data_IF_715609427969
#
_entry.id   IF_715609427969
#
_cell.length_a   1.000
_cell.length_b   1.000
_cell.length_c   1.000
_cell.angle_alpha   90.00
_cell.angle_beta   90.00
_cell.angle_gamma   90.00
#
_symmetry.space_group_name_H-M   'P 1'
#
loop_
_entity.id
_entity.type
_entity.pdbx_description
1 polymer ?
#
# COMPACT_ATOMS: atom_id res chain seq x y z
N UNK A 1 -6.21 11.75 -16.43
CA UNK A 1 -7.45 11.38 -16.01
C UNK A 1 -8.34 9.97 -16.44
N UNK A 2 -8.64 9.00 -15.33
CA UNK A 2 -9.25 8.31 -16.63
C UNK A 2 -10.73 8.25 -16.68
N UNK A 3 -11.13 8.29 -17.63
CA UNK A 3 -12.71 8.25 -17.86
C UNK A 3 -13.18 7.64 -17.38
N UNK A 4 -14.58 7.70 -16.63
CA UNK A 4 -15.54 7.29 -15.54
C UNK A 4 -15.74 5.87 -16.18
N UNK A 5 -15.41 5.52 -17.29
CA UNK A 5 -16.02 4.20 -18.09
C UNK A 5 -14.83 3.09 -18.32
N UNK A 6 -13.41 3.39 -17.55
CA UNK A 6 -12.43 2.51 -17.95
C UNK A 6 -12.08 1.78 -17.00
N UNK A 7 -11.57 0.43 -16.85
CA UNK A 7 -10.90 -0.21 -15.54
C UNK A 7 -9.33 -0.97 -16.07
N UNK A 8 -8.89 -1.85 -15.56
CA UNK A 8 -7.34 -2.19 -15.32
C UNK A 8 -8.41 -3.66 -15.43
N UNK A 9 -7.64 -4.55 -15.54
CA UNK A 9 -7.98 -6.21 -15.91
C UNK A 9 -6.60 -6.81 -16.08
N UNK A 10 -6.70 -7.40 -14.59
CA UNK A 10 -6.00 -8.83 -15.10
C UNK A 10 -5.98 -9.94 -15.70
N UNK A 11 -5.58 -10.46 -16.30
CA UNK A 11 -5.56 -12.17 -17.03
C UNK A 11 -4.53 -12.80 -17.11
N UNK A 12 -4.73 -14.00 -16.52
CA UNK A 12 -3.37 -15.01 -16.98
C UNK A 12 -2.13 -14.02 -16.85
N UNK A 13 -1.19 -14.11 -17.72
CA UNK A 13 -0.02 -13.05 -17.63
C UNK A 13 -0.32 -11.63 -18.57
N UNK A 14 -1.09 -11.16 -17.91
CA UNK A 14 -1.41 -10.42 -19.31
C UNK A 14 -2.21 -8.91 -17.89
N UNK A 15 -2.18 -7.36 -18.48
CA UNK A 15 -2.83 -6.39 -17.81
C UNK A 15 -3.04 -6.17 -19.26
N UNK A 16 -4.59 -5.01 -19.18
CA UNK A 16 -4.90 -4.78 -20.25
C UNK A 16 -6.12 -3.47 -19.22
N UNK A 17 -5.48 -2.04 -19.82
CA UNK A 17 -6.92 -1.25 -19.97
C UNK A 17 -7.86 -1.72 -20.92
N UNK A 18 -9.00 -1.31 -20.12
CA UNK A 18 -10.39 -1.98 -20.69
C UNK A 18 -11.20 -0.59 -20.56
N UNK A 19 -12.20 -0.40 -22.14
CA UNK A 19 -13.09 0.63 -21.61
C UNK A 19 -14.52 -0.27 -21.98
N UNK A 20 -15.43 0.37 -21.15
CA UNK A 20 -16.54 -0.80 -21.05
C UNK A 20 -17.67 0.29 -21.55
N UNK A 21 -17.26 1.17 -22.49
CA UNK A 21 -18.64 1.43 -23.33
C UNK A 21 -18.31 1.16 -24.88
N UNK A 22 -17.16 0.69 -25.20
CA UNK A 22 -16.56 0.55 -26.44
C UNK A 22 -16.80 -0.96 -26.09
N UNK A 23 -16.76 -1.69 -24.93
CA UNK A 23 -16.44 -2.72 -25.11
C UNK A 23 -14.88 -3.75 -25.69
N UNK A 24 -13.99 -3.01 -25.58
CA UNK A 24 -12.56 -3.05 -26.29
C UNK A 24 -11.62 -2.55 -25.05
N UNK A 25 -10.32 -3.74 -25.80
CA UNK A 25 -8.43 -3.03 -24.61
C UNK A 25 -8.55 -1.86 -25.31
N UNK A 26 -7.77 -0.54 -24.65
CA UNK A 26 -7.31 0.00 -25.39
C UNK A 26 -5.74 -0.25 -25.08
N UNK A 27 -5.40 -1.15 -24.31
CA UNK A 27 -3.85 -1.70 -24.36
C UNK A 27 -3.64 -2.88 -23.75
N UNK A 28 -2.83 -4.00 -23.90
CA UNK A 28 -2.56 -5.47 -23.16
C UNK A 28 -1.03 -4.80 -23.21
N UNK A 29 -0.65 -5.42 -22.29
CA UNK A 29 1.03 -5.41 -21.27
C UNK A 29 1.08 -7.20 -21.05
N UNK A 30 1.81 -8.01 -21.82
CA UNK A 30 2.41 -9.06 -21.00
C UNK A 30 3.58 -9.13 -20.28
N UNK A 31 2.94 -9.58 -19.05
CA UNK A 31 4.01 -9.26 -18.13
C UNK A 31 4.35 -11.11 -17.33
N UNK A 32 5.88 -11.23 -16.64
CA UNK A 32 5.73 -12.20 -16.09
C UNK A 32 5.03 -12.97 -14.81
N UNK A 33 4.48 -13.90 -15.00
CA UNK A 33 3.36 -14.33 -13.94
C UNK A 33 1.84 -13.72 -13.88
N UNK A 34 1.00 -14.25 -13.48
CA UNK A 34 -0.21 -13.72 -13.51
C UNK A 34 -0.21 -12.59 -12.32
N UNK A 35 -1.24 -11.74 -12.46
CA UNK A 35 -1.89 -10.09 -11.75
C UNK A 35 -2.32 -11.07 -10.97
N UNK A 36 -1.66 -10.39 -9.73
CA UNK A 36 -2.37 -10.51 -8.32
C UNK A 36 -3.20 -9.00 -7.21
N UNK A 37 -2.96 -8.26 -7.39
CA UNK A 37 -3.09 -6.90 -7.66
C UNK A 37 -2.84 -5.49 -8.05
N UNK A 38 -3.73 -4.61 -8.47
CA UNK A 38 -3.47 -4.01 -9.54
C UNK A 38 -3.99 -2.62 -9.02
N UNK A 39 -3.28 -1.49 -8.87
CA UNK A 39 -3.44 -0.01 -8.04
C UNK A 39 -2.81 1.00 -8.94
N UNK A 40 -3.78 2.11 -9.41
CA UNK A 40 -3.58 3.27 -9.90
C UNK A 40 -2.95 4.34 -9.08
N UNK A 41 -2.31 5.21 -9.86
CA UNK A 41 -1.95 6.51 -9.18
C UNK A 41 -1.09 7.35 -9.91
N UNK A 42 -1.24 8.73 -10.11
CA UNK A 42 -0.33 9.57 -11.12
C UNK A 42 -0.80 9.39 -12.91
N UNK A 43 -1.67 9.19 -12.95
CA UNK A 43 -1.57 8.21 -14.91
C UNK A 43 -0.35 7.10 -14.74
N UNK A 44 -0.40 6.61 -13.43
CA UNK A 44 0.63 5.07 -13.51
C UNK A 44 -0.80 3.80 -13.18
N UNK A 45 -0.16 3.03 -13.80
CA UNK A 45 -0.72 1.07 -12.65
C UNK A 45 0.36 0.71 -12.12
N UNK A 46 0.43 0.24 -11.18
CA UNK A 46 0.72 -0.72 -10.47
C UNK A 46 0.55 -2.33 -10.48
N UNK A 47 1.09 -3.35 -11.21
CA UNK A 47 1.03 -4.30 -10.75
C UNK A 47 1.78 -5.10 -10.31
N UNK A 48 1.19 -5.79 -9.22
CA UNK A 48 2.24 -7.05 -8.56
C UNK A 48 1.69 -7.83 -9.65
N UNK A 49 2.63 -9.20 -10.00
CA UNK A 49 2.24 -10.30 -10.10
C UNK A 49 3.32 -11.42 -9.33
N UNK A 50 2.38 -12.91 -9.95
CA UNK A 50 3.25 -13.66 -9.14
C UNK A 50 3.32 -14.97 -9.82
N UNK A 51 4.41 -15.51 -10.04
CA UNK A 51 4.83 -16.77 -11.13
C UNK A 51 4.78 -18.04 -10.36
N UNK A 52 4.18 -19.32 -10.74
CA UNK A 52 3.83 -20.44 -9.80
C UNK A 52 5.17 -20.78 -9.16
N UNK A 53 5.81 -20.49 -9.66
CA UNK A 53 7.34 -20.61 -8.47
C UNK A 53 7.72 -19.83 -7.12
N UNK A 54 6.78 -19.17 -7.04
CA UNK A 54 6.73 -17.96 -5.99
C UNK A 54 7.79 -16.91 -6.24
N UNK A 55 7.84 -16.32 -7.25
CA UNK A 55 8.12 -15.30 -7.81
C UNK A 55 7.71 -14.14 -7.91
N UNK A 56 7.81 -13.02 -7.38
CA UNK A 56 7.19 -11.74 -7.34
C UNK A 56 7.91 -10.67 -7.74
N UNK A 57 6.80 -9.92 -9.14
CA UNK A 57 7.63 -8.67 -9.29
C UNK A 57 6.43 -7.48 -8.94
N UNK A 58 7.04 -6.66 -9.13
CA UNK A 58 6.23 -5.17 -9.26
C UNK A 58 6.53 -4.43 -10.37
N UNK A 59 5.44 -4.39 -11.50
CA UNK A 59 5.67 -3.52 -12.59
C UNK A 59 5.00 -2.32 -12.38
N UNK A 60 5.46 -1.12 -13.04
CA UNK A 60 4.95 0.62 -12.98
C UNK A 60 4.77 0.47 -14.43
N UNK A 61 3.71 0.51 -14.65
CA UNK A 61 3.04 0.63 -16.18
C UNK A 61 2.87 2.47 -16.19
N UNK A 62 2.48 2.91 -17.67
CA UNK A 62 2.29 4.23 -17.99
C UNK A 62 0.55 4.12 -18.14
N UNK A 63 -0.36 4.75 -17.30
CA UNK A 63 -1.93 4.25 -17.81
C UNK A 63 -2.02 4.41 -18.74
N UNK A 64 -1.55 5.14 -19.83
CA UNK A 64 -2.21 5.73 -21.00
C UNK A 64 -1.63 4.67 -22.23
N UNK A 65 -0.40 4.04 -22.29
CA UNK A 65 0.44 3.45 -23.26
C UNK A 65 0.13 1.80 -22.70
N UNK A 66 0.30 1.97 -21.88
CA UNK A 66 0.93 0.47 -20.93
C UNK A 66 2.32 0.01 -21.14
N UNK A 67 3.11 1.33 -21.31
CA UNK A 67 4.54 1.03 -21.52
C UNK A 67 4.60 0.96 -20.15
N UNK A 68 5.52 -0.36 -19.98
CA UNK A 68 6.41 -0.35 -18.38
C UNK A 68 7.21 0.69 -18.73
N UNK A 69 7.55 1.06 -17.70
CA UNK A 69 8.50 2.25 -16.68
C UNK A 69 9.70 1.47 -15.95
N UNK A 70 9.53 0.54 -15.26
CA UNK A 70 10.17 -0.13 -14.82
C UNK A 70 9.88 -1.55 -14.03
N UNK A 71 10.06 -2.24 -13.68
CA UNK A 71 10.14 -3.86 -13.30
C UNK A 71 11.15 -3.94 -11.98
N UNK A 72 10.42 -4.17 -10.97
CA UNK A 72 11.43 -5.16 -9.59
C UNK A 72 10.64 -6.17 -9.04
N UNK A 73 11.71 -7.42 -9.03
CA UNK A 73 11.22 -8.39 -8.34
C UNK A 73 11.12 -7.76 -6.55
N UNK A 74 10.29 -8.05 -5.83
CA UNK A 74 9.95 -8.19 -4.53
C UNK A 74 9.36 -9.40 -3.83
N UNK A 75 10.01 -9.73 -2.56
CA UNK A 75 8.91 -10.66 -1.68
C UNK A 75 7.55 -10.03 -1.64
N UNK A 76 6.63 -11.17 -2.25
CA UNK A 76 5.65 -11.21 -2.17
C UNK A 76 4.96 -9.98 -1.50
N UNK A 77 3.81 -9.11 -1.63
CA UNK A 77 3.04 -8.80 -0.13
C UNK A 77 1.50 -8.90 -0.47
N UNK A 78 0.79 -9.08 0.63
CA UNK A 78 -0.37 -9.47 0.53
C UNK A 78 -1.33 -7.98 0.53
N UNK A 79 -1.01 -6.84 0.88
CA UNK A 79 -1.57 -5.49 1.02
C UNK A 79 -1.52 -4.38 -0.42
N UNK A 80 -2.73 -4.04 -0.97
CA UNK A 80 -2.07 -3.60 -1.64
C UNK A 80 -1.44 -2.09 -1.24
N UNK A 81 -0.46 -2.04 -1.83
CA UNK A 81 0.70 -0.72 -2.21
C UNK A 81 0.39 0.32 -2.15
N UNK A 82 0.98 1.35 -1.57
CA UNK A 82 0.48 2.91 -1.17
C UNK A 82 1.19 3.91 -1.97
N UNK A 83 0.62 4.55 -2.04
CA UNK A 83 1.73 5.53 -3.11
C UNK A 83 1.67 7.02 -1.97
N UNK A 84 3.26 7.19 -2.12
CA UNK A 84 2.91 8.78 -1.20
C UNK A 84 4.11 9.24 -2.11
N UNK A 85 4.13 10.80 -2.24
CA UNK A 85 5.62 11.71 -2.35
C UNK A 85 6.16 10.49 -3.19
N UNK A 86 6.06 10.36 -4.46
CA UNK A 86 6.89 9.83 -5.48
C UNK A 86 7.43 8.78 -5.08
N UNK A 87 6.85 7.81 -3.34
CA UNK A 87 7.87 6.57 -3.55
C UNK A 87 6.29 5.62 -2.95
N UNK A 88 6.67 4.29 -3.14
CA UNK A 88 5.85 3.09 -3.03
C UNK A 88 6.15 2.12 -2.04
N UNK A 89 5.01 2.69 -1.29
CA UNK A 89 5.23 1.50 0.43
C UNK A 89 4.18 0.45 0.54
N UNK A 90 4.58 -0.74 0.85
CA UNK A 90 4.13 -1.72 0.89
C UNK A 90 4.76 -2.72 2.37
N UNK A 91 4.03 -3.81 2.67
CA UNK A 91 4.47 -4.77 3.42
C UNK A 91 4.61 -6.27 2.65
N UNK A 92 5.99 -6.93 3.11
CA UNK A 92 6.07 -8.24 2.38
C UNK A 92 5.86 -9.17 3.07
N UNK A 93 6.03 -10.48 2.16
CA UNK A 93 5.50 -12.17 3.28
C UNK A 93 6.15 -12.03 4.40
N UNK A 94 7.52 -11.65 4.65
CA UNK A 94 8.74 -11.83 5.61
C UNK A 94 8.15 -10.67 6.78
N UNK A 95 6.99 -9.87 6.68
CA UNK A 95 6.99 -8.90 8.17
C UNK A 95 7.59 -8.07 8.32
N UNK A 96 7.90 -7.15 6.88
CA UNK A 96 8.93 -6.04 6.71
C UNK A 96 8.13 -4.82 5.77
N UNK A 97 7.65 -4.00 6.19
CA UNK A 97 7.42 -2.65 5.77
C UNK A 97 8.83 -2.19 4.19
N UNK A 98 8.46 -1.82 3.62
CA UNK A 98 9.51 -1.76 1.70
C UNK A 98 9.05 0.01 1.47
N UNK A 99 9.98 0.17 0.86
CA UNK A 99 9.72 1.75 0.68
C UNK A 99 10.83 1.55 -1.06
N UNK A 100 9.84 1.78 -1.96
CA UNK A 100 10.39 1.55 -3.58
C UNK A 100 10.10 3.21 -3.99
N UNK A 101 11.51 3.37 -4.94
CA UNK A 101 11.60 4.55 -5.31
C UNK A 101 10.04 4.26 -6.81
N UNK A 102 9.32 5.44 -6.77
CA UNK A 102 8.28 5.26 -7.55
C UNK A 102 8.82 5.85 -8.94
N UNK A 103 9.98 6.12 -9.31
CA UNK A 103 10.80 6.37 -10.40
C UNK A 103 11.42 5.56 -10.95
N UNK A 104 11.98 4.58 -10.16
CA UNK A 104 12.87 3.79 -11.10
C UNK A 104 13.12 2.29 -10.48
N UNK A 105 11.59 2.03 -9.54
CA UNK A 105 11.77 0.58 -8.66
C UNK A 105 12.76 0.33 -7.50
N UNK A 106 13.56 1.40 -7.62
CA UNK A 106 15.11 0.75 -6.71
C UNK A 106 14.43 0.92 -5.24
N UNK A 107 14.74 -0.37 -4.59
CA UNK A 107 14.33 -0.44 -3.32
C UNK A 107 15.33 0.49 -2.19
N UNK A 108 14.87 1.46 -1.59
CA UNK A 108 15.31 2.29 -0.90
C UNK A 108 15.23 2.14 0.41
N UNK A 109 14.23 1.13 1.43
CA UNK A 109 15.04 0.64 2.47
C UNK A 109 14.12 -0.69 3.01
N UNK A 110 13.99 -1.70 3.57
CA UNK A 110 12.97 -2.55 3.90
C UNK A 110 12.95 -2.95 5.37
N UNK A 111 12.41 -2.67 6.64
CA UNK A 111 12.29 -2.91 7.63
C UNK A 111 11.46 -3.24 8.64
N UNK A 112 12.37 -4.57 9.20
CA UNK A 112 10.93 -5.63 9.91
C UNK A 112 10.23 -5.24 11.09
N UNK A 113 9.50 -5.30 11.03
CA UNK A 113 8.32 -5.13 11.93
C UNK A 113 7.36 -6.02 12.68
N UNK A 114 7.55 -7.45 12.20
CA UNK A 114 7.17 -8.63 12.88
C UNK A 114 7.81 -9.64 12.83
N UNK A 115 7.66 -10.88 13.70
CA UNK A 115 8.48 -12.05 13.83
C UNK A 115 7.64 -12.95 12.72
N UNK A 116 8.27 -13.79 11.83
CA UNK A 116 7.77 -15.04 10.84
C UNK A 116 6.34 -15.41 11.09
N UNK A 117 6.49 -16.24 12.58
CA UNK A 117 5.25 -16.83 12.93
C UNK A 117 4.11 -16.06 13.42
N UNK A 118 4.37 -14.69 13.80
CA UNK A 118 2.69 -13.61 13.40
C UNK A 118 1.84 -13.59 12.39
N UNK A 119 0.93 -14.31 12.71
CA UNK A 119 -0.27 -14.23 12.04
C UNK A 119 -1.27 -13.03 11.83
N UNK A 120 -0.62 -12.07 12.37
CA UNK A 120 -1.67 -10.94 12.55
C UNK A 120 -2.02 -10.72 11.46
N UNK A 121 -3.26 -9.79 10.86
CA UNK A 121 -3.70 -9.49 9.71
C UNK A 121 -3.18 -7.92 9.83
N UNK A 122 -2.42 -7.17 8.84
CA UNK A 122 -2.16 -5.92 8.91
C UNK A 122 -2.51 -4.84 7.84
N UNK A 123 -3.06 -3.58 8.11
CA UNK A 123 -3.77 -2.92 7.34
C UNK A 123 -2.28 -1.56 7.03
N UNK A 124 -1.84 -1.12 6.14
CA UNK A 124 -1.16 -0.27 6.04
C UNK A 124 -1.68 0.91 5.32
N UNK A 125 -1.46 2.04 6.22
CA UNK A 125 -1.62 3.97 5.54
C UNK A 125 -0.87 4.55 5.83
N UNK A 126 -0.78 5.76 4.64
CA UNK A 126 0.45 6.52 4.89
C UNK A 126 0.22 8.01 5.29
N UNK A 127 0.05 8.77 6.24
CA UNK A 127 -0.60 9.93 6.50
C UNK A 127 0.51 10.85 7.29
N UNK A 128 0.77 12.36 6.83
CA UNK A 128 1.97 13.11 7.37
C UNK A 128 2.86 12.69 7.64
N UNK A 129 3.64 11.97 6.29
CA UNK A 129 5.05 12.12 6.30
C UNK A 129 5.92 10.77 7.31
N UNK A 130 4.30 9.96 7.88
CA UNK A 130 4.66 8.64 8.58
C UNK A 130 4.25 7.38 8.02
N UNK A 131 4.32 6.11 7.74
CA UNK A 131 3.86 4.65 7.38
C UNK A 131 3.10 4.44 9.02
N UNK A 132 1.71 4.16 8.87
CA UNK A 132 1.00 3.35 9.75
C UNK A 132 0.98 1.64 9.19
N UNK A 133 1.21 0.84 10.11
CA UNK A 133 0.73 -0.31 10.02
C UNK A 133 -0.30 -0.86 10.92
N UNK A 134 -0.70 -1.15 10.83
CA UNK A 134 -2.02 -1.12 11.64
C UNK A 134 -2.70 -2.98 11.76
N UNK A 135 -2.85 -3.27 13.06
CA UNK A 135 -3.58 -4.64 13.75
C UNK A 135 -4.23 -4.32 14.86
N UNK A 136 -4.84 -5.59 14.94
CA UNK A 136 -5.86 -5.75 16.22
C UNK A 136 -5.01 -5.95 17.48
N UNK A 137 -4.07 -6.04 16.90
CA UNK A 137 -2.97 -6.23 18.37
C UNK A 137 -2.28 -5.99 18.48
N UNK A 138 -1.16 -4.97 17.33
CA UNK A 138 0.21 -4.28 17.37
C UNK A 138 -0.11 -3.95 16.26
N UNK A 139 0.06 -2.16 16.41
CA UNK A 139 -0.03 -1.41 15.75
C UNK A 139 1.78 -0.73 15.33
N UNK A 140 1.89 -0.15 14.59
CA UNK A 140 3.66 0.12 14.33
C UNK A 140 3.44 1.68 13.16
N UNK A 141 4.15 2.37 13.66
CA UNK A 141 4.81 3.92 13.34
C UNK A 141 5.89 3.63 12.50
N UNK A 142 5.98 4.26 11.05
CA UNK A 142 7.88 4.12 10.48
C UNK A 142 7.66 5.54 9.85
N UNK A 143 8.84 5.80 10.33
CA UNK A 143 9.20 7.01 9.32
C UNK A 143 9.71 6.96 7.89
N UNK A 144 8.75 7.82 7.14
CA UNK A 144 9.27 7.61 5.29
C UNK A 144 10.59 7.92 5.27
N UNK A 145 11.11 9.23 5.78
CA UNK A 145 12.92 8.97 5.51
C UNK A 145 13.71 7.90 5.76
N UNK A 146 13.85 7.55 7.28
CA UNK A 146 15.07 6.57 7.77
C UNK A 146 14.53 5.16 7.52
N UNK A 147 13.28 4.53 7.46
CA UNK A 147 12.62 3.21 7.62
C UNK A 147 12.61 3.30 9.30
N UNK A 148 12.66 3.85 10.13
CA UNK A 148 12.69 3.88 11.29
C UNK A 148 11.41 3.41 12.25
N UNK A 149 11.38 2.22 12.66
CA UNK A 149 10.03 1.47 12.84
C UNK A 149 10.01 1.68 14.44
N UNK A 150 8.53 2.14 14.77
CA UNK A 150 8.10 2.24 16.10
C UNK A 150 7.08 1.42 16.63
N UNK A 151 6.66 0.98 17.37
CA UNK A 151 5.23 0.56 18.50
C UNK A 151 4.82 1.72 18.54
N UNK A 152 3.38 1.57 17.87
CA UNK A 152 2.92 2.66 18.45
C UNK A 152 1.31 1.90 19.32
N UNK A 153 1.31 1.43 20.46
CA UNK A 153 0.12 0.77 21.17
C UNK A 153 -0.86 1.57 21.13
N UNK A 154 -0.92 3.02 21.34
CA UNK A 154 -2.28 4.09 21.40
C UNK A 154 -2.85 3.47 20.01
N UNK A 155 -2.22 2.82 18.72
CA UNK A 155 -3.27 3.20 17.54
C UNK A 155 -3.33 1.33 17.45
N UNK A 156 -3.51 0.60 18.45
CA UNK A 156 -4.11 -1.13 18.44
C UNK A 156 -4.87 -0.70 18.85
N UNK A 157 -5.20 0.04 19.74
CA UNK A 157 -6.96 0.06 20.22
C UNK A 157 -7.89 0.22 19.70
N UNK A 158 -7.36 1.47 18.97
CA UNK A 158 -8.60 2.19 17.64
C UNK A 158 -8.44 1.32 17.02
N UNK A 159 -7.52 0.44 16.19
CA UNK A 159 -7.75 -0.27 15.05
C UNK A 159 -8.58 -1.78 15.36
N UNK A 160 -8.38 -2.13 16.74
CA UNK A 160 -9.27 -2.89 17.35
C UNK A 160 -10.60 -3.24 16.86
N UNK A 161 -11.54 -1.85 16.99
CA UNK A 161 -12.64 -0.96 16.85
C UNK A 161 -13.03 -1.24 15.35
N UNK A 162 -12.65 -0.24 15.01
CA UNK A 162 -12.71 0.01 13.65
C UNK A 162 -12.08 -0.42 12.23
N UNK A 163 -11.25 -1.25 12.51
CA UNK A 163 -10.50 -2.59 11.32
C UNK A 163 -11.63 -3.11 11.13
N UNK A 164 -12.74 -3.27 10.13
CA UNK A 164 -13.33 -4.37 9.45
C UNK A 164 -12.55 -5.16 8.44
N UNK A 165 -11.74 -5.72 8.36
CA UNK A 165 -11.06 -6.57 7.13
C UNK A 165 -12.06 -7.05 6.43
N UNK A 166 -12.67 -6.27 5.44
CA UNK A 166 -13.80 -6.45 4.41
C UNK A 166 -12.98 -6.90 3.04
N UNK A 167 -12.40 -7.89 1.96
CA UNK A 167 -12.63 -8.45 1.23
C UNK A 167 -13.20 -7.52 0.44
N UNK A 168 -13.66 -5.86 0.25
CA UNK A 168 -14.27 -5.39 0.13
C UNK A 168 -13.52 -4.11 -1.51
N UNK A 169 -14.30 -4.28 -2.38
CA UNK A 169 -13.54 -3.66 -3.65
C UNK A 169 -13.14 -2.21 -3.07
N UNK A 170 -11.91 -1.81 -3.91
CA UNK A 170 -11.22 -0.73 -3.37
C UNK A 170 -11.68 0.56 -3.29
N UNK A 171 -12.48 0.95 -3.25
CA UNK A 171 -13.52 2.51 -3.37
C UNK A 171 -13.20 2.99 -1.53
N UNK A 172 -13.87 2.05 -0.93
CA UNK A 172 -14.49 2.31 0.55
C UNK A 172 -13.06 2.99 1.58
N UNK A 173 -11.78 1.91 1.28
CA UNK A 173 -11.01 2.16 2.33
C UNK A 173 -10.22 3.29 2.69
N UNK A 174 -10.38 4.56 1.25
CA UNK A 174 -9.18 5.65 1.20
C UNK A 174 -10.30 6.36 2.24
N UNK A 175 -11.50 6.37 2.49
CA UNK A 175 -12.61 7.38 3.18
C UNK A 175 -12.22 7.32 4.24
N UNK A 176 -12.46 5.50 4.66
CA UNK A 176 -12.10 4.98 6.13
C UNK A 176 -10.69 5.53 6.83
N UNK A 177 -9.51 5.47 5.97
CA UNK A 177 -8.13 5.48 6.34
C UNK A 177 -7.88 6.86 6.57
N UNK A 178 -8.56 7.82 5.68
CA UNK A 178 -8.50 9.62 5.59
C UNK A 178 -8.80 9.92 7.38
N UNK A 179 -10.37 8.97 7.64
CA UNK A 179 -11.14 9.37 8.86
C UNK A 179 -9.88 8.56 10.50
N UNK A 180 -9.53 7.32 9.99
CA UNK A 180 -8.42 7.14 11.30
C UNK A 180 -7.38 7.87 11.07
N UNK A 181 -6.13 8.12 10.17
CA UNK A 181 -5.36 9.19 10.46
C UNK A 181 -5.38 10.69 10.67
N UNK A 182 -6.97 11.19 10.72
CA UNK A 182 -7.43 12.43 11.52
C UNK A 182 -7.54 12.29 12.86
N UNK A 183 -8.25 11.03 13.51
CA UNK A 183 -8.45 10.50 14.41
C UNK A 183 -7.12 10.44 15.52
N UNK A 184 -6.29 9.63 15.46
CA UNK A 184 -4.53 9.70 15.61
C UNK A 184 -3.49 10.76 15.56
N UNK A 185 -4.02 11.72 14.77
CA UNK A 185 -3.66 12.90 14.65
C UNK A 185 -3.83 13.61 15.74
N UNK A 186 -5.38 13.64 16.02
CA UNK A 186 -5.95 14.24 17.00
C UNK A 186 -5.66 14.26 18.39
N UNK A 187 -5.43 12.79 18.79
CA UNK A 187 -5.13 11.91 20.16
C UNK A 187 -3.47 12.56 20.60
N UNK A 188 -2.78 12.51 19.59
CA UNK A 188 -1.63 12.77 19.55
C UNK A 188 -1.19 14.87 20.25
N UNK A 189 -2.16 15.25 19.69
CA UNK A 189 -2.27 16.82 20.16
C UNK A 189 -2.68 17.14 21.56
N UNK A 190 -3.67 16.16 22.22
CA UNK A 190 -3.99 16.45 23.28
C UNK A 190 -3.61 15.71 24.50
N UNK A 191 -2.07 15.42 24.34
CA UNK A 191 -0.81 14.86 25.85
C UNK A 191 -0.32 15.52 25.64
N UNK A 192 -0.62 16.65 25.60
CA UNK A 192 0.62 17.73 25.80
C UNK A 192 0.34 18.97 26.86
N UNK A 193 -0.35 19.07 27.13
CA UNK A 193 -0.90 20.00 28.10
C UNK A 193 -1.13 19.83 29.41
N UNK A 194 -0.45 19.72 30.18
CA UNK A 194 -0.46 19.04 31.79
C UNK A 194 0.91 19.15 32.32
N UNK A 195 1.70 20.14 32.92
CA UNK A 195 2.54 20.15 33.98
C UNK A 195 3.22 21.62 34.55
N UNK A 196 2.49 22.24 34.82
CA UNK A 196 3.37 23.73 35.33
C UNK A 196 2.39 24.31 36.67
N UNK A 197 2.61 23.95 37.58
CA UNK A 197 2.32 25.11 38.84
C UNK A 197 2.40 24.28 39.50
N UNK A 198 3.37 24.63 40.92
CA UNK A 198 2.93 24.48 42.36
C UNK A 198 4.02 25.09 42.73
N UNK A 199 3.96 25.98 43.52
CA UNK A 199 5.07 26.31 44.56
C UNK A 199 6.09 25.78 45.62
#
# INVERSE_FOLDING_TARGET
MSTANEVYLGQKNSVARFNLDTQKSLWSKVIDGSPSIISTYDNKVLVQSSTIWGKYTHYLLDAHTGNQIWATEVIGCWIVPQYHKGNIFFTNAKGAVCKLCGVSGKLLFQTKFKKWYDQSSYVLTVAKDKVYILSKKKSFQVEIESGKCIEAPELANFAADHLTFGLGNGVDQMALFSSIAIAAAAASADGGAGGGGGE
#
